data_IF_143858432728
#
_entry.id   IF_143858432728
#
_cell.length_a   1.000
_cell.length_b   1.000
_cell.length_c   1.000
_cell.angle_alpha   90.00
_cell.angle_beta   90.00
_cell.angle_gamma   90.00
#
_symmetry.space_group_name_H-M   'P 1'
#
loop_
_entity.id
_entity.type
_entity.pdbx_description
1 polymer ?
#
# COMPACT_ATOMS: atom_id res chain seq x y z
N UNK A 1 -0.51 -12.94 0.54
CA UNK A 1 0.63 -11.85 -0.45
C UNK A 1 1.41 -12.24 0.54
N UNK A 2 1.31 -11.82 1.90
CA UNK A 2 2.24 -11.61 3.11
C UNK A 2 3.22 -12.42 3.15
N UNK A 3 2.47 -13.69 3.53
CA UNK A 3 3.50 -15.18 3.28
C UNK A 3 3.87 -15.45 2.38
N UNK A 4 4.28 -15.02 1.28
CA UNK A 4 4.98 -15.10 -0.08
C UNK A 4 5.74 -14.23 -0.27
N UNK A 5 5.95 -12.92 0.25
CA UNK A 5 6.50 -12.06 0.24
C UNK A 5 7.78 -12.15 1.55
N UNK A 6 7.30 -12.44 2.63
CA UNK A 6 8.09 -12.85 4.37
C UNK A 6 8.96 -14.24 3.75
N UNK A 7 8.31 -15.37 3.23
CA UNK A 7 9.26 -16.38 3.22
C UNK A 7 10.04 -16.59 2.31
N UNK A 8 10.18 -15.46 1.52
CA UNK A 8 11.75 -15.17 0.50
C UNK A 8 12.78 -14.97 0.94
N UNK A 9 12.57 -14.23 2.22
CA UNK A 9 14.09 -13.66 3.16
C UNK A 9 14.15 -14.69 4.10
N UNK A 10 12.27 -15.12 4.79
CA UNK A 10 12.56 -15.86 6.30
C UNK A 10 13.10 -17.19 6.33
N UNK A 11 13.69 -17.69 7.10
CA UNK A 11 13.99 -18.99 7.73
C UNK A 11 12.78 -20.35 7.33
N UNK A 12 13.63 -21.57 6.84
CA UNK A 12 12.21 -22.06 6.69
C UNK A 12 11.56 -22.23 7.76
N UNK A 13 10.55 -22.74 7.79
CA UNK A 13 9.79 -22.55 8.70
C UNK A 13 9.30 -22.00 10.13
N UNK A 14 9.86 -20.46 9.91
CA UNK A 14 9.60 -19.52 10.85
C UNK A 14 8.63 -18.53 10.09
N UNK A 15 8.10 -18.41 9.27
CA UNK A 15 7.34 -17.77 9.04
C UNK A 15 5.42 -18.31 9.80
N UNK A 16 5.21 -17.14 10.28
CA UNK A 16 3.93 -17.35 10.99
C UNK A 16 2.95 -16.20 10.83
N UNK A 17 1.96 -16.36 10.85
CA UNK A 17 0.54 -15.68 10.78
C UNK A 17 0.38 -15.26 12.15
N UNK A 18 0.46 -14.11 12.85
CA UNK A 18 -0.05 -13.46 13.88
C UNK A 18 -1.25 -13.13 14.27
N UNK A 19 -1.65 -11.96 13.26
CA UNK A 19 -3.17 -11.91 12.71
C UNK A 19 -3.60 -12.09 11.88
N UNK A 20 -4.74 -12.62 11.55
CA UNK A 20 -5.64 -13.34 10.54
C UNK A 20 -7.18 -12.32 10.29
N UNK A 21 -6.92 -11.80 9.38
CA UNK A 21 -8.02 -10.96 8.58
C UNK A 21 -9.17 -10.33 9.72
N UNK A 22 -8.03 -9.39 10.86
CA UNK A 22 -8.63 -8.32 12.07
C UNK A 22 -9.57 -7.22 11.14
N UNK A 23 -10.08 -6.67 11.73
CA UNK A 23 -10.80 -5.36 11.47
C UNK A 23 -10.59 -4.68 12.30
N UNK A 24 -9.31 -3.49 11.59
CA UNK A 24 -9.04 -1.98 12.23
C UNK A 24 -9.98 -1.17 11.59
N UNK A 25 -10.22 -0.67 12.89
CA UNK A 25 -10.86 1.10 12.60
C UNK A 25 -9.86 2.07 12.88
N UNK A 26 -10.30 2.70 11.43
CA UNK A 26 -9.86 3.96 11.40
C UNK A 26 -10.63 5.39 11.25
N UNK A 27 -10.52 6.63 11.63
CA UNK A 27 -11.25 7.83 11.54
C UNK A 27 -12.11 7.53 10.53
N UNK A 28 -11.79 7.29 8.89
CA UNK A 28 -12.30 7.82 7.55
C UNK A 28 -12.46 6.25 6.74
N UNK A 29 -11.71 4.93 7.72
CA UNK A 29 -11.97 3.85 6.55
C UNK A 29 -11.60 2.62 7.68
N UNK A 30 -12.16 1.34 7.43
CA UNK A 30 -11.94 -0.01 7.95
C UNK A 30 -10.88 -0.77 7.25
N UNK A 31 -9.97 -1.26 7.36
CA UNK A 31 -9.34 -2.22 6.85
C UNK A 31 -9.50 -3.77 7.82
N UNK A 32 -9.00 -4.93 6.45
CA UNK A 32 -8.76 -5.97 7.40
C UNK A 32 -7.53 -6.41 7.25
N UNK A 33 -6.91 -6.56 8.09
CA UNK A 33 -5.36 -6.51 8.25
C UNK A 33 -5.39 -7.91 9.13
N UNK A 34 -4.29 -8.24 8.36
CA UNK A 34 -3.11 -9.75 8.86
C UNK A 34 -1.49 -9.07 8.48
N UNK A 35 -1.39 -9.98 9.95
CA UNK A 35 -0.27 -9.67 10.26
C UNK A 35 0.79 -11.18 10.01
N UNK A 36 2.31 -10.98 9.62
CA UNK A 36 2.85 -11.75 8.96
C UNK A 36 4.74 -11.95 9.22
N UNK A 37 4.68 -12.67 10.30
CA UNK A 37 6.40 -12.53 10.76
C UNK A 37 7.15 -13.63 10.19
N UNK A 38 8.39 -13.44 10.19
CA UNK A 38 9.50 -14.47 10.00
C UNK A 38 10.78 -14.47 10.43
N UNK A 39 11.61 -14.89 10.80
CA UNK A 39 12.76 -15.13 11.20
C UNK A 39 14.02 -14.78 10.19
N UNK A 40 14.61 -13.59 9.86
CA UNK A 40 15.65 -13.46 8.85
C UNK A 40 16.62 -14.55 8.24
N UNK A 41 16.96 -14.88 7.41
CA UNK A 41 17.72 -15.51 7.11
C UNK A 41 19.30 -14.69 7.34
N UNK A 42 20.14 -15.90 8.04
CA UNK A 42 21.32 -15.05 8.22
C UNK A 42 21.92 -14.53 7.04
N UNK A 43 23.26 -13.59 7.45
CA UNK A 43 23.42 -12.51 6.29
C UNK A 43 22.66 -12.04 5.05
N UNK A 44 21.38 -11.97 5.51
CA UNK A 44 20.69 -11.08 5.20
C UNK A 44 20.52 -9.32 5.51
N UNK A 45 20.63 -8.39 4.87
CA UNK A 45 20.57 -7.35 4.98
C UNK A 45 19.01 -6.41 5.28
N UNK A 46 18.56 -5.19 5.45
CA UNK A 46 17.21 -4.51 5.57
C UNK A 46 17.16 -4.35 3.83
N UNK A 47 17.88 -3.81 2.80
CA UNK A 47 18.01 -4.01 1.91
C UNK A 47 18.32 -5.31 0.98
N UNK A 48 18.73 -6.30 1.31
CA UNK A 48 17.99 -7.61 0.78
C UNK A 48 16.68 -7.80 1.19
N UNK A 49 16.17 -7.68 2.01
CA UNK A 49 14.60 -8.09 2.25
C UNK A 49 14.14 -6.61 1.48
N UNK A 50 14.17 -5.67 0.98
CA UNK A 50 13.43 -4.99 0.44
C UNK A 50 13.70 -5.12 -1.25
N UNK A 51 14.64 -5.60 -1.36
CA UNK A 51 14.91 -6.52 -3.19
C UNK A 51 14.39 -7.32 -3.42
N UNK A 52 14.17 -8.28 -1.99
CA UNK A 52 13.48 -9.70 -1.95
C UNK A 52 11.57 -9.33 -2.06
N UNK A 53 11.40 -8.26 -1.35
CA UNK A 53 9.85 -8.49 -0.92
C UNK A 53 9.26 -7.39 -2.13
N UNK A 54 9.97 -6.55 -2.75
CA UNK A 54 9.30 -5.08 -3.08
C UNK A 54 9.38 -5.74 -4.88
N UNK A 55 8.10 -5.45 -5.54
CA UNK A 55 7.21 -4.56 -4.99
C UNK A 55 6.24 -5.34 -3.64
N UNK A 56 5.35 -4.62 -2.90
CA UNK A 56 4.46 -5.63 -1.90
C UNK A 56 3.49 -6.05 -2.41
N UNK A 57 3.32 -7.71 -2.62
CA UNK A 57 2.48 -8.56 -3.04
C UNK A 57 0.83 -7.76 -3.03
N UNK A 58 0.62 -7.06 -2.14
CA UNK A 58 -0.75 -5.91 -2.02
C UNK A 58 -1.27 -4.94 -3.17
N UNK A 59 -0.18 -4.19 -3.69
CA UNK A 59 -0.23 -3.70 -4.60
C UNK A 59 0.51 -4.31 -6.45
N UNK A 60 1.02 -5.65 -6.17
CA UNK A 60 1.54 -6.71 -7.74
C UNK A 60 0.32 -7.84 -7.65
N UNK A 61 0.70 -8.57 -6.77
CA UNK A 61 -0.36 -9.48 -7.15
C UNK A 61 0.91 -10.96 -7.04
N UNK A 62 -0.05 -12.31 -6.97
CA UNK A 62 0.64 -13.52 -6.89
C UNK A 62 0.22 -14.25 -7.87
N UNK A 63 1.18 -15.24 -8.93
CA UNK A 63 2.90 -15.29 -9.07
C UNK A 63 3.16 -13.72 -9.16
N UNK A 64 3.76 -13.24 -8.47
CA UNK A 64 4.50 -11.58 -8.87
C UNK A 64 4.79 -11.31 -9.78
N UNK A 65 5.77 -11.99 -10.36
CA UNK A 65 6.22 -11.80 -11.68
C UNK A 65 4.98 -11.59 -12.96
N UNK A 66 4.03 -12.84 -13.36
CA UNK A 66 3.01 -12.76 -14.16
C UNK A 66 2.04 -11.62 -14.05
N UNK A 67 1.98 -11.41 -12.48
CA UNK A 67 0.86 -10.21 -12.04
C UNK A 67 1.55 -8.77 -12.34
N UNK A 68 2.93 -8.81 -12.35
CA UNK A 68 3.30 -7.42 -12.71
C UNK A 68 3.90 -7.05 -14.58
N UNK A 69 3.91 -8.61 -15.51
CA UNK A 69 3.46 -8.80 -16.68
C UNK A 69 2.34 -7.90 -17.13
N UNK A 70 1.30 -8.20 -16.35
CA UNK A 70 -0.18 -8.35 -16.63
C UNK A 70 -0.59 -6.33 -16.31
N UNK A 71 0.51 -6.35 -15.03
CA UNK A 71 -0.10 -4.75 -14.64
C UNK A 71 0.94 -4.05 -16.20
N UNK A 72 1.74 -4.15 -16.15
CA UNK A 72 2.78 -3.34 -17.40
C UNK A 72 1.73 -3.64 -18.76
N UNK A 73 0.76 -4.43 -18.99
CA UNK A 73 -0.04 -4.61 -20.43
C UNK A 73 -1.14 -4.12 -20.24
N UNK A 74 -1.21 -3.79 -19.07
CA UNK A 74 -3.31 -3.69 -19.21
C UNK A 74 -3.16 -1.71 -18.70
N UNK A 75 -2.29 -1.58 -17.76
CA UNK A 75 -2.31 -0.22 -17.81
C UNK A 75 -1.71 0.80 -18.45
N UNK A 76 -2.84 2.10 -18.70
CA UNK A 76 -2.46 2.74 -19.72
C UNK A 76 -1.11 3.62 -19.19
N UNK A 77 -0.57 3.75 -17.94
CA UNK A 77 0.33 4.99 -17.57
C UNK A 77 0.88 4.15 -16.40
N UNK A 78 2.34 4.88 -16.32
CA UNK A 78 3.52 4.18 -15.23
C UNK A 78 2.84 4.48 -14.09
N UNK A 79 3.17 4.10 -13.15
CA UNK A 79 2.60 4.07 -11.69
C UNK A 79 3.29 5.28 -11.09
N UNK A 80 4.63 5.07 -11.09
CA UNK A 80 5.33 6.36 -10.82
C UNK A 80 5.77 5.86 -9.81
N UNK A 81 5.64 7.07 -8.61
CA UNK A 81 5.37 6.66 -7.08
C UNK A 81 4.40 5.83 -6.39
N UNK A 82 3.09 5.85 -7.09
CA UNK A 82 2.43 4.99 -6.75
C UNK A 82 2.34 3.29 -6.53
N UNK A 83 1.97 2.60 -5.60
CA UNK A 83 2.90 1.09 -5.63
C UNK A 83 4.15 1.26 -5.48
N UNK A 84 4.90 2.18 -5.09
CA UNK A 84 5.90 2.42 -4.17
C UNK A 84 6.27 1.97 -2.91
N UNK A 85 7.72 2.23 -2.15
CA UNK A 85 7.89 2.19 -0.57
C UNK A 85 8.51 3.75 -0.49
N UNK A 86 7.78 3.89 0.71
CA UNK A 86 7.99 4.90 1.63
C UNK A 86 8.60 4.95 3.12
N UNK A 87 9.30 5.08 3.65
CA UNK A 87 9.93 4.77 5.22
C UNK A 87 11.49 5.08 5.04
N UNK A 88 12.13 4.60 6.14
CA UNK A 88 13.54 4.55 6.60
C UNK A 88 14.52 3.55 6.72
N UNK A 89 15.40 3.79 6.14
CA UNK A 89 16.23 2.82 7.32
C UNK A 89 17.45 2.98 8.21
N UNK A 90 17.05 2.80 9.14
CA UNK A 90 18.21 3.22 10.55
C UNK A 90 19.68 2.71 10.77
N UNK A 91 20.28 3.88 11.16
CA UNK A 91 21.73 3.05 11.07
C UNK A 91 22.14 2.06 11.67
N UNK A 92 21.65 1.45 13.03
CA UNK A 92 21.18 0.60 13.36
C UNK A 92 20.43 -0.85 12.46
N UNK A 93 20.19 -0.60 11.30
CA UNK A 93 20.13 -1.78 10.74
C UNK A 93 18.47 -2.08 10.60
N UNK A 94 17.77 -1.40 11.06
CA UNK A 94 16.21 -1.20 11.47
C UNK A 94 16.10 -0.71 9.83
N UNK A 95 14.63 -1.01 9.72
CA UNK A 95 13.56 -0.56 8.63
C UNK A 95 12.55 -0.50 8.57
N UNK A 96 11.83 0.49 8.33
CA UNK A 96 10.46 0.62 8.34
C UNK A 96 9.89 0.99 6.85
N UNK A 97 9.07 0.43 6.70
CA UNK A 97 8.64 1.20 5.38
C UNK A 97 6.99 0.54 5.04
N UNK A 98 6.39 1.80 4.21
CA UNK A 98 5.33 1.68 3.72
C UNK A 98 4.89 1.49 2.57
N UNK A 99 3.94 1.26 2.00
CA UNK A 99 3.73 1.51 0.51
C UNK A 99 3.28 2.78 -0.15
N UNK A 100 3.28 3.48 -0.85
CA UNK A 100 2.92 4.43 -1.55
C UNK A 100 1.72 4.82 -1.57
N UNK A 101 0.57 4.22 -1.40
CA UNK A 101 -0.95 4.21 -1.28
C UNK A 101 -1.24 5.54 -0.71
N UNK A 102 -2.71 5.74 -1.22
CA UNK A 102 -3.24 7.23 -1.02
C UNK A 102 -2.58 8.46 -0.97
N UNK A 103 -1.59 8.30 -1.68
CA UNK A 103 -0.79 9.43 -1.72
C UNK A 103 -0.79 10.22 -2.81
N UNK A 104 -1.15 11.56 -3.22
CA UNK A 104 -0.97 12.73 -3.99
C UNK A 104 0.35 12.93 -4.68
N UNK A 105 0.50 13.13 -5.81
CA UNK A 105 1.81 13.88 -6.44
C UNK A 105 1.28 15.15 -6.88
N UNK A 106 1.64 16.62 -6.35
CA UNK A 106 1.65 17.83 -6.98
C UNK A 106 2.77 18.38 -7.49
N UNK A 107 2.43 18.37 -9.15
CA UNK A 107 3.56 19.09 -10.11
C UNK A 107 3.22 19.77 -10.85
N UNK A 108 3.95 20.82 -10.79
CA UNK A 108 3.27 21.87 -12.06
C UNK A 108 2.01 22.81 -11.88
N UNK A 109 1.16 22.73 -10.36
CA UNK A 109 0.40 22.61 -10.43
C UNK A 109 -1.24 22.07 -10.13
N UNK A 110 -0.18 20.44 -10.53
CA UNK A 110 -1.62 19.66 -10.76
C UNK A 110 -1.57 18.35 -10.13
N UNK A 111 -2.74 18.61 -8.84
CA UNK A 111 -2.75 17.21 -8.07
C UNK A 111 -2.80 15.90 -9.24
N UNK A 112 -1.93 14.82 -8.82
CA UNK A 112 -2.13 13.52 -9.30
C UNK A 112 -2.38 12.41 -8.31
N UNK A 113 -3.30 11.36 -8.19
CA UNK A 113 -3.57 10.63 -7.93
C UNK A 113 -4.33 8.96 -8.32
N UNK A 114 -3.48 8.16 -7.85
CA UNK A 114 -3.55 7.01 -8.45
C UNK A 114 -4.32 6.06 -7.29
N UNK A 115 -5.17 5.36 -7.84
CA UNK A 115 -5.54 4.14 -6.74
C UNK A 115 -6.04 2.64 -7.76
N UNK A 116 -6.37 1.64 -6.85
CA UNK A 116 -6.09 0.41 -7.69
C UNK A 116 -7.07 -0.58 -7.20
N UNK A 117 -7.11 -1.50 -7.31
CA UNK A 117 -8.18 -2.24 -6.71
C UNK A 117 -7.32 -4.04 -6.87
N UNK A 118 -7.73 -5.14 -5.80
CA UNK A 118 -7.24 -6.10 -5.84
C UNK A 118 -8.38 -7.26 -6.97
N UNK A 119 -7.91 -7.78 -8.22
CA UNK A 119 -8.45 -8.60 -9.16
C UNK A 119 -8.33 -9.62 -8.96
N UNK A 120 -9.50 -10.88 -8.29
CA UNK A 120 -9.73 -11.82 -8.52
C UNK A 120 -10.79 -12.30 -9.27
N UNK A 121 -10.60 -13.78 -9.46
CA UNK A 121 -12.05 -14.59 -10.41
C UNK A 121 -13.06 -14.28 -10.15
N UNK A 122 -13.51 -13.94 -8.90
CA UNK A 122 -15.05 -13.48 -8.78
C UNK A 122 -15.13 -11.94 -8.71
N UNK A 123 -14.23 -11.59 -8.95
CA UNK A 123 -14.43 -9.64 -8.86
C UNK A 123 -15.49 -9.22 -9.92
N UNK A 124 -16.25 -8.10 -9.43
CA UNK A 124 -17.33 -7.66 -10.26
C UNK A 124 -16.45 -6.05 -10.34
N UNK A 125 -16.10 -6.50 -11.96
CA UNK A 125 -15.49 -4.98 -12.86
C UNK A 125 -16.30 -3.77 -11.86
N UNK A 126 -17.55 -3.27 -12.15
CA UNK A 126 -18.02 -2.07 -11.50
C UNK A 126 -17.76 -2.02 -9.66
N UNK A 127 -18.30 -3.09 -9.27
CA UNK A 127 -17.49 -2.85 -7.64
C UNK A 127 -16.34 -2.55 -7.58
N UNK A 128 -14.97 -3.09 -8.67
CA UNK A 128 -13.74 -3.09 -8.51
C UNK A 128 -13.36 -1.66 -9.14
N UNK A 129 -14.16 -0.80 -9.78
CA UNK A 129 -14.06 0.27 -10.35
C UNK A 129 -14.44 1.37 -9.27
N UNK A 130 -15.71 1.05 -8.45
CA UNK A 130 -16.34 2.27 -7.92
C UNK A 130 -15.18 1.52 -6.17
N UNK A 131 -14.56 1.05 -5.80
CA UNK A 131 -13.43 0.91 -5.15
C UNK A 131 -12.57 1.49 -5.43
N UNK A 132 -11.89 1.96 -6.06
CA UNK A 132 -10.85 2.54 -7.21
C UNK A 132 -11.62 4.36 -7.03
N UNK A 133 -12.66 4.32 -7.13
CA UNK A 133 -12.78 6.08 -6.53
C UNK A 133 -13.41 6.41 -5.47
N UNK A 134 -13.56 5.30 -4.62
CA UNK A 134 -13.41 5.58 -3.09
C UNK A 134 -12.31 5.39 -2.55
N UNK A 135 -11.26 4.68 -2.98
CA UNK A 135 -10.13 5.09 -2.47
C UNK A 135 -9.31 6.73 -2.96
N UNK A 136 -9.61 6.64 -3.99
CA UNK A 136 -8.82 8.04 -4.75
C UNK A 136 -9.39 9.70 -3.54
N UNK A 137 -10.77 9.28 -3.19
CA UNK A 137 -11.68 10.46 -2.75
C UNK A 137 -11.29 10.65 -1.58
N UNK A 138 -10.48 10.47 -0.95
CA UNK A 138 -10.00 10.75 0.33
C UNK A 138 -8.75 11.76 0.33
N UNK A 139 -8.39 11.83 -0.39
CA UNK A 139 -7.21 12.31 -0.97
C UNK A 139 -7.68 13.86 -2.01
N UNK A 140 -8.13 13.51 -2.67
CA UNK A 140 -9.14 14.68 -3.62
C UNK A 140 -10.00 15.41 -2.56
N UNK A 141 -10.48 14.76 -1.31
CA UNK A 141 -10.89 15.69 -0.51
C UNK A 141 -10.51 16.58 0.21
N UNK A 142 -9.08 16.00 0.67
CA UNK A 142 -8.39 16.92 1.65
C UNK A 142 -7.84 17.95 0.89
N UNK A 143 -7.21 17.90 -0.89
CA UNK A 143 -7.11 18.81 -1.72
C UNK A 143 -8.00 19.80 -1.65
N UNK A 144 -9.56 19.52 -2.37
CA UNK A 144 -10.56 20.41 -2.00
C UNK A 144 -10.68 21.42 -0.70
N UNK A 145 -10.31 20.37 1.07
CA UNK A 145 -10.33 21.20 1.90
C UNK A 145 -9.35 22.18 2.07
N UNK A 146 -8.15 21.86 1.86
CA UNK A 146 -6.85 22.84 1.56
C UNK A 146 -7.05 24.30 0.50
N UNK A 147 -7.98 23.92 -0.40
CA UNK A 147 -7.82 25.00 -1.79
C UNK A 147 -9.61 25.47 -0.99
N UNK A 148 -9.96 25.20 -0.66
CA UNK A 148 -11.19 26.10 0.63
C UNK A 148 -10.51 26.77 1.46
N UNK A 149 -9.37 26.99 1.93
CA UNK A 149 -8.94 27.75 3.07
C UNK A 149 -9.28 26.19 4.51
N UNK A 150 -8.27 26.13 5.03
CA UNK A 150 -8.49 25.32 6.56
C UNK A 150 -8.88 26.19 8.11
N UNK A 151 -10.28 26.85 7.95
CA UNK A 151 -10.68 27.65 9.01
C UNK A 151 -11.13 26.44 9.84
N UNK A 152 -10.76 26.24 10.75
CA UNK A 152 -10.74 25.37 11.72
C UNK A 152 -12.23 26.07 12.54
N UNK A 153 -13.53 25.77 12.21
CA UNK A 153 -14.64 26.06 13.09
C UNK A 153 -14.32 25.50 14.23
N UNK A 154 -13.81 26.30 15.13
CA UNK A 154 -13.83 26.37 16.68
C UNK A 154 -15.31 26.60 17.13
N UNK A 155 -16.25 25.89 17.26
CA UNK A 155 -17.19 26.40 17.92
C UNK A 155 -16.79 26.17 19.39
N UNK A 156 -16.65 27.77 20.09
CA UNK A 156 -16.36 27.58 21.13
C UNK A 156 -18.13 27.56 22.05
N UNK A 157 -18.27 26.67 23.04
CA UNK A 157 -19.41 26.24 23.10
C UNK A 157 -19.68 27.28 24.59
N UNK A 158 -20.47 28.23 24.33
CA UNK A 158 -20.72 29.09 25.96
C UNK A 158 -21.55 27.72 26.81
#
# INVERSE_FOLDING_TARGET
LGRNDVGRVAQTGSVKLTDRMVIERYSHVMHIVSNVEGDLQPNLSAMDVLKATFPAGTVSGAPKVRAMEIIDELEPVKRGVYAGSVGYLGFSGDMDLAIAIRTAVIKEGILNVQAGAGIVADSNPDAEWQETQNKARAVIRAAELAEAGLVPHISVGK
#
